data_IF_014845632580
#
_entry.id   IF_014845632580
#
_cell.length_a   1.000
_cell.length_b   1.000
_cell.length_c   1.000
_cell.angle_alpha   90.00
_cell.angle_beta   90.00
_cell.angle_gamma   90.00
#
_symmetry.space_group_name_H-M   'P 1'
#
loop_
_entity.id
_entity.type
_entity.pdbx_description
1 polymer ?
#
# COMPACT_ATOMS: atom_id res chain seq x y z
N UNK A 1 14.46 -3.15 17.81
CA UNK A 1 15.63 -1.90 18.18
C UNK A 1 14.99 -1.23 19.03
N UNK A 2 15.78 -0.68 19.71
CA UNK A 2 15.25 0.10 21.13
C UNK A 2 16.00 1.46 20.67
N UNK A 3 14.94 2.88 20.79
CA UNK A 3 14.91 4.06 20.50
C UNK A 3 14.53 4.90 21.14
N UNK A 4 15.39 5.66 21.76
CA UNK A 4 14.62 6.88 22.64
C UNK A 4 14.02 7.98 21.95
N UNK A 5 12.91 8.25 22.06
CA UNK A 5 12.07 9.19 21.15
C UNK A 5 11.61 10.24 22.43
N UNK A 6 11.90 11.29 22.81
CA UNK A 6 11.46 12.61 23.32
C UNK A 6 9.87 12.71 22.71
N UNK A 7 8.93 12.13 24.09
CA UNK A 7 7.50 12.47 23.62
C UNK A 7 7.25 13.74 24.73
N UNK A 8 6.24 14.63 24.38
CA UNK A 8 5.57 15.60 24.90
C UNK A 8 4.67 14.41 25.60
N UNK A 9 4.12 15.22 27.17
CA UNK A 9 3.76 15.06 28.11
C UNK A 9 2.02 14.15 27.77
N UNK A 10 1.54 15.15 27.31
CA UNK A 10 0.25 15.28 26.81
C UNK A 10 0.33 13.72 25.81
N UNK A 11 0.97 13.63 24.98
CA UNK A 11 0.84 12.18 24.20
C UNK A 11 1.68 11.13 24.71
N UNK A 12 2.52 10.91 26.23
CA UNK A 12 2.63 10.15 26.49
C UNK A 12 1.91 9.67 27.46
N UNK A 13 0.44 10.46 28.25
CA UNK A 13 -0.73 10.19 29.52
C UNK A 13 -1.49 9.88 28.54
N UNK A 14 -1.43 9.79 27.28
CA UNK A 14 -2.76 9.19 26.24
C UNK A 14 -2.15 7.87 25.88
N UNK A 15 -0.50 7.61 26.14
CA UNK A 15 -0.12 6.42 25.85
C UNK A 15 -0.48 5.16 26.81
N UNK A 16 -0.27 6.07 28.17
CA UNK A 16 -0.32 5.23 29.43
C UNK A 16 -1.75 5.08 29.56
N UNK A 17 -2.71 5.72 29.04
CA UNK A 17 -3.94 5.50 29.57
C UNK A 17 -4.80 4.70 28.31
N UNK A 18 -4.16 4.63 27.42
CA UNK A 18 -4.21 3.25 26.50
C UNK A 18 -3.97 1.98 26.98
N UNK A 19 -2.43 1.82 27.26
CA UNK A 19 -2.06 0.88 27.74
C UNK A 19 -2.73 -0.16 29.05
N UNK A 20 -3.24 1.40 29.77
CA UNK A 20 -4.33 0.90 31.57
C UNK A 20 -5.47 -0.01 30.40
N UNK A 21 -5.57 0.06 29.26
CA UNK A 21 -7.22 -0.04 28.84
C UNK A 21 -7.14 -1.73 27.74
N UNK A 22 -5.46 -1.48 26.90
CA UNK A 22 -5.05 -2.62 26.03
C UNK A 22 -4.42 -3.84 26.86
N UNK A 23 -3.76 -3.48 28.26
CA UNK A 23 -3.07 -4.52 28.55
C UNK A 23 -2.01 -5.04 27.39
N UNK A 24 -1.28 -4.32 26.79
CA UNK A 24 -0.21 -4.11 25.72
C UNK A 24 0.63 -3.39 26.35
N UNK A 25 2.47 -3.77 25.90
CA UNK A 25 3.12 -2.79 26.24
C UNK A 25 3.51 -1.71 25.26
N UNK A 26 3.84 -0.87 26.19
CA UNK A 26 3.80 0.32 25.67
C UNK A 26 4.41 1.18 24.34
N UNK A 27 5.53 0.14 24.29
CA UNK A 27 6.33 0.63 22.45
C UNK A 27 5.33 -0.15 21.72
N UNK A 28 4.46 -1.41 21.87
CA UNK A 28 3.58 -1.84 20.92
C UNK A 28 2.84 -1.16 20.28
N UNK A 29 2.02 0.02 21.60
CA UNK A 29 0.80 1.03 21.18
C UNK A 29 1.64 2.04 20.52
N UNK A 30 2.72 2.09 20.89
CA UNK A 30 3.58 3.34 20.52
C UNK A 30 3.65 2.68 18.93
N UNK A 31 4.41 1.78 18.42
CA UNK A 31 4.67 1.40 16.96
C UNK A 31 3.35 0.98 16.29
N UNK A 32 2.61 0.58 16.99
CA UNK A 32 0.83 0.42 15.90
C UNK A 32 0.87 1.83 15.58
N UNK A 33 -0.05 3.22 16.23
CA UNK A 33 -0.27 4.12 16.21
C UNK A 33 0.53 5.07 15.08
N UNK A 34 1.87 4.91 15.34
CA UNK A 34 3.39 5.52 14.56
C UNK A 34 2.82 4.87 12.91
N UNK A 35 2.52 3.46 13.12
CA UNK A 35 2.54 2.74 11.63
C UNK A 35 1.32 3.20 11.00
N UNK A 36 0.44 3.81 11.72
CA UNK A 36 -1.23 4.17 10.90
C UNK A 36 -0.39 5.49 10.73
N UNK A 37 -0.06 5.98 11.49
CA UNK A 37 0.41 7.72 11.07
C UNK A 37 1.12 8.02 9.93
N UNK A 38 2.18 7.42 9.74
CA UNK A 38 3.09 7.67 8.92
C UNK A 38 2.34 7.12 7.66
N UNK A 39 1.62 5.56 7.90
CA UNK A 39 0.94 5.49 6.17
C UNK A 39 -0.52 6.42 5.57
N UNK A 40 -0.63 6.98 6.74
CA UNK A 40 -1.55 8.47 6.51
C UNK A 40 -0.76 9.52 5.84
N UNK A 41 0.30 9.78 6.14
CA UNK A 41 0.93 10.88 5.74
C UNK A 41 1.68 10.64 4.64
N UNK A 42 2.04 9.32 4.49
CA UNK A 42 2.64 8.47 3.70
C UNK A 42 1.56 8.83 2.04
N UNK A 43 0.23 7.99 2.53
CA UNK A 43 -0.35 8.63 1.52
C UNK A 43 -1.42 9.63 1.09
N UNK A 44 -1.35 10.45 1.77
CA UNK A 44 -2.04 11.70 1.62
C UNK A 44 -0.49 12.76 0.91
N UNK A 45 0.77 11.95 0.61
CA UNK A 45 1.40 13.27 -0.61
C UNK A 45 1.79 12.31 -1.36
N UNK A 46 1.70 10.99 -1.77
CA UNK A 46 1.77 10.46 -2.95
C UNK A 46 0.69 9.72 -3.64
N UNK A 47 0.92 11.42 -4.88
CA UNK A 47 0.00 11.04 -6.01
C UNK A 47 0.17 9.50 -6.90
N UNK A 48 -0.29 8.43 -6.21
CA UNK A 48 -0.49 7.21 -6.61
C UNK A 48 -0.15 7.61 -8.27
N UNK A 49 1.29 7.21 -9.27
CA UNK A 49 0.84 7.11 -10.13
C UNK A 49 -0.71 6.03 -10.91
N UNK A 50 -1.64 6.24 -10.87
CA UNK A 50 -2.72 6.30 -11.50
C UNK A 50 -2.36 5.21 -12.66
N UNK A 51 -2.43 3.99 -12.29
CA UNK A 51 -2.20 2.78 -13.37
C UNK A 51 -2.84 3.42 -14.96
N UNK A 52 -2.43 3.87 -15.54
CA UNK A 52 -3.21 4.53 -16.60
C UNK A 52 -3.26 3.17 -18.26
N UNK A 53 -4.45 2.59 -18.02
CA UNK A 53 -4.15 1.63 -19.21
C UNK A 53 -4.26 2.21 -20.09
N UNK A 54 -3.13 2.03 -21.32
CA UNK A 54 -3.02 2.88 -22.59
C UNK A 54 -3.74 1.65 -23.13
N UNK A 55 -4.76 1.52 -23.39
CA UNK A 55 -5.88 0.92 -24.89
C UNK A 55 -5.69 2.11 -26.07
N UNK A 56 -5.12 1.16 -27.29
CA UNK A 56 -5.16 1.63 -28.61
C UNK A 56 -6.18 0.47 -29.09
N UNK A 57 -7.05 0.44 -30.46
CA UNK A 57 -7.70 0.00 -30.71
C UNK A 57 -6.64 -0.77 -32.26
N UNK A 58 -5.67 -1.65 -31.84
CA UNK A 58 -5.27 -1.96 -32.74
C UNK A 58 -5.69 -3.36 -33.76
N UNK A 59 -6.41 -2.87 -34.52
CA UNK A 59 -7.49 -3.38 -35.05
C UNK A 59 -7.06 -4.49 -35.61
N UNK A 60 -7.50 -6.37 -35.10
CA UNK A 60 -6.33 -7.29 -34.48
C UNK A 60 -6.92 -7.93 -36.36
N UNK A 61 -5.59 -8.09 -36.66
CA UNK A 61 -5.29 -8.75 -37.83
C UNK A 61 -5.80 -10.28 -37.89
N UNK A 62 -5.88 -10.46 -36.89
CA UNK A 62 -6.44 -12.39 -36.38
C UNK A 62 -7.62 -12.08 -35.73
N UNK A 63 -8.10 -13.25 -36.38
CA UNK A 63 -9.40 -13.58 -35.49
C UNK A 63 -9.31 -14.19 -34.25
N UNK A 64 -9.21 -13.51 -33.28
CA UNK A 64 -9.27 -13.68 -31.47
C UNK A 64 -9.88 -15.12 -30.85
N UNK A 65 -10.97 -15.48 -31.85
CA UNK A 65 -11.78 -16.49 -31.49
C UNK A 65 -11.75 -18.03 -32.74
N UNK A 66 -10.78 -17.64 -33.35
CA UNK A 66 -10.22 -18.72 -33.98
C UNK A 66 -8.34 -18.95 -32.97
N UNK A 67 -8.69 -20.11 -32.29
CA UNK A 67 -7.03 -20.68 -31.34
C UNK A 67 -6.34 -21.18 -33.05
N UNK A 68 -6.89 -21.76 -34.03
CA UNK A 68 -5.62 -21.72 -34.84
C UNK A 68 -5.46 -20.59 -35.63
N UNK A 69 -5.96 -19.22 -35.61
CA UNK A 69 -5.47 -18.10 -36.79
C UNK A 69 -4.30 -17.51 -35.43
N UNK A 70 -5.13 -17.86 -34.18
CA UNK A 70 -3.83 -16.96 -33.31
C UNK A 70 -2.93 -18.37 -33.28
N UNK A 71 -2.61 -19.34 -32.84
CA UNK A 71 -1.60 -19.93 -32.78
C UNK A 71 -0.51 -20.05 -33.87
N UNK A 72 -1.25 -19.75 -35.10
CA UNK A 72 -0.36 -18.98 -36.61
C UNK A 72 0.24 -18.15 -36.33
N UNK A 73 -0.22 -16.90 -36.07
CA UNK A 73 0.08 -15.64 -35.68
C UNK A 73 1.24 -15.65 -34.95
N UNK A 74 1.54 -16.76 -33.79
CA UNK A 74 2.05 -16.28 -32.90
C UNK A 74 3.76 -17.25 -33.06
N UNK A 75 3.56 -18.28 -34.04
CA UNK A 75 4.78 -18.76 -34.91
C UNK A 75 5.57 -17.93 -35.91
N UNK A 76 4.77 -16.95 -36.10
CA UNK A 76 5.33 -16.04 -37.35
C UNK A 76 6.19 -14.76 -37.15
N UNK A 77 6.39 -14.92 -35.76
CA UNK A 77 7.11 -13.99 -35.04
C UNK A 77 8.41 -14.07 -35.07
#
# INVERSE_FOLDING_TARGET
MRTTLDLEKPILEGLKSLQKKEKIPLGRIASRLLAGALTREACGSVDKPVLQWISASMQAKVNLADKDAVARAMEES
#
